data_IF_791042678314
#
_entry.id   IF_791042678314
#
_cell.length_a   1.000
_cell.length_b   1.000
_cell.length_c   1.000
_cell.angle_alpha   90.00
_cell.angle_beta   90.00
_cell.angle_gamma   90.00
#
_symmetry.space_group_name_H-M   'P 1'
#
loop_
_entity.id
_entity.type
_entity.pdbx_description
1 polymer ?
#
# COMPACT_ATOMS: atom_id res chain seq x y z
N UNK A 1 -15.91 15.09 7.19
CA UNK A 1 -16.56 15.21 8.46
C UNK A 1 -17.08 16.05 9.30
N UNK A 2 -17.67 15.75 9.83
CA UNK A 2 -18.65 17.47 10.30
C UNK A 2 -19.41 17.48 11.35
N UNK A 3 -19.84 18.79 12.17
CA UNK A 3 -19.89 18.67 13.20
C UNK A 3 -21.35 19.07 13.50
N UNK A 4 -21.93 17.61 14.12
CA UNK A 4 -23.60 17.56 14.71
C UNK A 4 -24.48 18.30 15.11
N UNK A 5 -23.71 19.06 15.82
CA UNK A 5 -24.05 20.62 16.19
C UNK A 5 -24.51 21.82 15.45
N UNK A 6 -23.88 21.53 14.27
CA UNK A 6 -23.63 22.63 12.72
C UNK A 6 -24.61 22.46 11.74
N UNK A 7 -25.35 20.96 11.64
CA UNK A 7 -25.93 20.86 10.93
C UNK A 7 -26.69 19.35 10.90
N UNK A 8 -28.30 19.16 10.56
CA UNK A 8 -28.81 18.10 10.35
C UNK A 8 -28.64 17.28 9.29
N UNK A 9 -28.26 17.85 7.97
CA UNK A 9 -27.45 16.98 6.82
C UNK A 9 -26.72 15.75 6.86
N UNK A 10 -27.20 14.79 6.83
CA UNK A 10 -27.17 13.29 6.69
C UNK A 10 -25.97 12.87 5.54
N UNK A 11 -26.01 13.32 4.49
CA UNK A 11 -25.76 12.75 2.95
C UNK A 11 -24.89 13.95 2.65
N UNK A 12 -23.37 13.18 2.28
CA UNK A 12 -22.40 13.82 1.16
C UNK A 12 -22.39 15.34 0.83
N UNK A 13 -23.71 14.67 -0.41
CA UNK A 13 -24.30 15.50 -1.46
C UNK A 13 -24.40 16.96 -0.68
N UNK A 14 -25.10 16.75 0.45
CA UNK A 14 -26.06 18.27 1.18
C UNK A 14 -25.10 18.77 1.71
N UNK A 15 -23.69 17.87 2.10
CA UNK A 15 -22.71 18.04 3.59
C UNK A 15 -22.01 19.33 2.72
N UNK A 16 -21.13 18.73 1.68
CA UNK A 16 -20.18 19.10 0.52
C UNK A 16 -20.19 18.52 -0.87
N UNK A 17 -21.58 19.60 -1.28
CA UNK A 17 -22.09 19.13 -2.62
C UNK A 17 -20.55 19.22 -3.67
N UNK A 18 -19.77 20.54 -3.89
CA UNK A 18 -18.86 20.90 -4.52
C UNK A 18 -17.68 19.88 -4.32
N UNK A 19 -17.74 18.98 -3.08
CA UNK A 19 -16.10 18.48 -2.80
C UNK A 19 -16.68 16.81 -3.51
N UNK A 20 -17.99 16.86 -3.72
CA UNK A 20 -18.88 15.21 -4.14
C UNK A 20 -18.10 15.30 -5.52
N UNK A 21 -18.92 16.33 -6.33
CA UNK A 21 -18.71 16.92 -7.71
C UNK A 21 -17.38 16.67 -8.19
N UNK A 22 -16.39 16.61 -7.73
CA UNK A 22 -14.88 15.83 -7.87
C UNK A 22 -14.39 14.84 -7.82
N UNK A 23 -15.27 14.21 -7.10
CA UNK A 23 -14.72 12.75 -6.49
C UNK A 23 -15.32 11.83 -7.54
N UNK A 24 -14.00 10.50 -7.81
CA UNK A 24 -14.80 9.82 -8.64
C UNK A 24 -16.05 8.61 -8.14
N UNK A 25 -16.69 8.68 -8.60
CA UNK A 25 -17.60 7.53 -8.15
C UNK A 25 -17.36 5.78 -8.00
N UNK A 26 -16.50 5.71 -8.01
CA UNK A 26 -15.81 4.57 -7.72
C UNK A 26 -15.15 4.63 -6.23
N UNK A 27 -15.12 6.09 -5.92
CA UNK A 27 -14.12 5.90 -4.55
C UNK A 27 -15.50 5.80 -3.45
N UNK A 28 -14.93 5.12 -2.01
CA UNK A 28 -15.99 4.63 -1.25
C UNK A 28 -15.87 5.92 -0.22
N UNK A 29 -17.13 6.41 -0.27
CA UNK A 29 -16.76 7.23 0.62
C UNK A 29 -18.08 6.88 2.14
N UNK A 30 -17.30 7.72 3.50
CA UNK A 30 -18.52 7.09 4.89
C UNK A 30 -18.80 8.76 5.32
N UNK A 31 -19.55 9.19 5.63
CA UNK A 31 -20.06 10.26 6.51
C UNK A 31 -19.53 10.44 7.99
N UNK A 32 -18.65 11.19 8.57
CA UNK A 32 -18.03 11.17 9.96
C UNK A 32 -18.96 12.21 10.74
N UNK A 33 -20.10 11.87 11.74
CA UNK A 33 -21.00 13.02 12.32
C UNK A 33 -20.07 12.73 13.99
N UNK A 34 -19.19 14.06 13.86
CA UNK A 34 -18.45 14.42 15.61
C UNK A 34 -19.43 14.97 15.97
N UNK A 35 -19.37 14.67 17.90
CA UNK A 35 -19.47 15.55 18.60
C UNK A 35 -21.35 14.87 19.18
N UNK A 36 -21.39 13.76 19.19
CA UNK A 36 -22.80 13.18 19.54
C UNK A 36 -23.28 13.48 20.80
N UNK A 37 -21.69 13.72 21.48
CA UNK A 37 -22.11 14.28 23.12
C UNK A 37 -22.77 15.26 23.43
N UNK A 38 -22.87 16.36 22.68
CA UNK A 38 -23.29 17.27 22.51
C UNK A 38 -24.50 17.60 21.72
N UNK A 39 -25.03 16.36 21.38
CA UNK A 39 -26.36 16.10 20.57
C UNK A 39 -26.84 14.90 20.97
N UNK A 40 -26.53 14.16 22.17
CA UNK A 40 -27.17 13.19 22.93
C UNK A 40 -27.55 12.07 21.63
N UNK A 41 -26.73 12.21 20.86
CA UNK A 41 -27.23 10.98 19.40
C UNK A 41 -26.39 9.72 20.19
N UNK A 42 -26.88 8.65 19.86
CA UNK A 42 -26.00 7.34 20.80
C UNK A 42 -25.07 7.40 19.15
N UNK A 43 -23.87 6.62 19.81
CA UNK A 43 -22.08 6.19 18.72
C UNK A 43 -22.41 5.37 18.03
N UNK A 44 -23.39 5.34 16.76
CA UNK A 44 -23.72 4.37 16.00
C UNK A 44 -22.98 4.22 14.23
N UNK A 45 -22.98 3.30 13.82
CA UNK A 45 -23.23 3.48 12.52
C UNK A 45 -24.73 3.03 11.20
N UNK A 46 -24.89 3.55 10.77
CA UNK A 46 -26.12 3.64 10.24
C UNK A 46 -25.70 3.90 8.52
N UNK A 47 -26.93 3.69 7.75
CA UNK A 47 -26.85 3.64 6.71
C UNK A 47 -27.66 4.88 6.03
N UNK A 48 -26.99 5.99 5.36
CA UNK A 48 -27.87 7.21 4.59
C UNK A 48 -28.05 7.19 3.33
N UNK A 49 -28.45 6.79 2.56
CA UNK A 49 -28.76 6.11 1.07
C UNK A 49 -27.56 5.23 0.71
N UNK A 50 -26.89 5.52 0.15
CA UNK A 50 -25.57 5.08 -0.44
C UNK A 50 -24.63 4.76 0.17
N UNK A 51 -24.66 6.22 1.46
CA UNK A 51 -23.33 5.96 2.14
C UNK A 51 -23.37 5.37 3.63
N UNK A 52 -22.30 4.98 4.03
CA UNK A 52 -22.38 4.62 5.47
C UNK A 52 -21.92 5.66 6.54
N UNK A 53 -22.67 6.60 7.73
CA UNK A 53 -22.27 7.45 8.12
C UNK A 53 -22.49 6.36 9.58
N UNK A 54 -21.14 7.57 10.36
CA UNK A 54 -20.74 6.81 11.83
C UNK A 54 -20.84 8.56 12.57
N UNK A 55 -21.71 8.43 13.71
CA UNK A 55 -21.82 9.04 14.93
C UNK A 55 -20.95 8.81 15.68
N UNK A 56 -20.54 9.81 16.44
CA UNK A 56 -18.80 9.35 17.49
C UNK A 56 -19.05 10.74 18.25
N UNK A 57 -18.28 10.91 19.32
CA UNK A 57 -17.63 11.87 20.02
C UNK A 57 -16.11 11.31 19.97
N UNK A 58 -15.22 12.34 18.87
CA UNK A 58 -13.66 12.43 19.46
C UNK A 58 -13.27 13.01 21.01
N UNK A 59 -14.18 13.66 21.45
CA UNK A 59 -14.01 13.95 22.79
C UNK A 59 -13.82 13.13 23.72
N UNK A 60 -14.90 12.58 23.93
CA UNK A 60 -15.51 11.64 24.74
C UNK A 60 -14.61 10.53 24.61
N UNK A 61 -14.20 9.85 23.10
CA UNK A 61 -14.01 8.54 22.77
C UNK A 61 -15.07 7.71 22.61
N UNK A 62 -16.15 7.97 22.03
CA UNK A 62 -17.58 7.22 21.97
C UNK A 62 -17.25 6.91 20.56
N UNK A 63 -17.71 5.77 20.19
CA UNK A 63 -17.73 5.51 18.59
C UNK A 63 -15.85 5.16 17.92
N UNK A 64 -15.41 6.04 18.61
CA UNK A 64 -14.15 5.70 17.77
C UNK A 64 -14.05 3.95 17.62
N UNK A 65 -14.20 3.29 18.26
CA UNK A 65 -14.02 1.72 18.18
C UNK A 65 -14.66 0.97 17.20
N UNK A 66 -16.09 1.72 16.60
CA UNK A 66 -16.41 1.56 15.37
C UNK A 66 -15.98 1.94 14.25
N UNK A 67 -15.29 3.18 14.46
CA UNK A 67 -14.61 3.75 13.14
C UNK A 67 -13.44 2.94 12.82
N UNK A 68 -12.98 2.60 13.66
CA UNK A 68 -11.77 1.87 13.43
C UNK A 68 -11.60 0.61 12.97
N UNK A 69 -13.08 -0.23 13.55
CA UNK A 69 -13.40 -1.38 12.75
C UNK A 69 -14.24 -1.23 11.22
N UNK A 70 -15.26 -0.32 11.00
CA UNK A 70 -15.11 0.23 9.49
C UNK A 70 -14.16 0.26 8.85
N UNK A 71 -13.45 1.17 9.19
CA UNK A 71 -11.73 1.53 8.33
C UNK A 71 -10.97 0.13 8.07
N UNK A 72 -10.99 -0.97 8.92
CA UNK A 72 -10.07 -2.00 8.92
C UNK A 72 -11.45 -2.66 7.34
N UNK A 73 -11.71 -2.77 7.71
CA UNK A 73 -13.43 -3.39 6.61
C UNK A 73 -13.10 -2.83 5.38
N UNK A 74 -13.48 -1.71 5.41
CA UNK A 74 -13.42 -0.52 4.00
C UNK A 74 -12.27 -0.43 3.23
N UNK A 75 -11.08 -0.90 4.05
CA UNK A 75 -9.85 -1.47 3.24
C UNK A 75 -9.04 -2.75 3.48
N UNK A 76 -9.99 -3.27 3.44
CA UNK A 76 -9.59 -5.05 3.14
C UNK A 76 -9.00 -5.44 3.90
N UNK A 77 -8.74 -5.37 5.43
CA UNK A 77 -7.39 -5.33 6.21
C UNK A 77 -7.93 -6.82 6.85
N UNK A 78 -7.82 -7.48 6.69
CA UNK A 78 -7.62 -8.96 6.71
C UNK A 78 -6.33 -9.55 7.60
N UNK A 79 -6.94 -9.40 9.32
CA UNK A 79 -5.58 -10.21 9.66
C UNK A 79 -4.77 -11.14 9.39
N UNK A 80 -5.26 -12.06 8.76
CA UNK A 80 -4.36 -13.37 8.20
C UNK A 80 -3.33 -12.90 7.52
N UNK A 81 -2.18 -11.85 7.65
CA UNK A 81 -1.16 -11.68 7.14
C UNK A 81 -0.38 -12.37 8.21
N UNK A 82 -0.45 -13.32 8.52
CA UNK A 82 0.77 -13.98 8.74
C UNK A 82 1.52 -14.15 7.41
N UNK A 83 2.67 -13.18 7.61
CA UNK A 83 3.63 -13.29 6.07
C UNK A 83 4.06 -11.86 5.50
N UNK A 84 2.74 -11.02 5.75
CA UNK A 84 2.69 -9.86 5.44
C UNK A 84 4.20 -8.93 5.12
N UNK A 85 4.76 -9.06 4.27
CA UNK A 85 6.26 -8.71 4.03
C UNK A 85 5.49 -6.73 3.22
N UNK A 86 5.85 -6.01 4.64
CA UNK A 86 5.88 -4.59 4.05
C UNK A 86 6.62 -3.80 3.25
N UNK A 87 6.96 -4.86 1.99
CA UNK A 87 7.73 -4.25 0.81
C UNK A 87 7.29 -2.52 0.95
N UNK A 88 8.37 -1.50 0.80
CA UNK A 88 8.23 -0.59 0.87
C UNK A 88 8.11 -0.27 -0.67
N UNK A 89 7.77 1.04 -1.02
CA UNK A 89 7.83 1.51 -2.28
C UNK A 89 9.27 1.72 -3.27
N UNK A 90 10.23 1.76 -2.56
CA UNK A 90 11.70 0.96 -2.93
C UNK A 90 11.91 -0.24 -3.35
N UNK A 91 11.47 -1.07 -2.51
CA UNK A 91 11.92 -2.79 -2.65
C UNK A 91 10.85 -3.44 -3.71
N UNK A 92 9.61 -2.93 -3.55
CA UNK A 92 9.11 -3.23 -5.27
C UNK A 92 9.76 -2.38 -6.23
N UNK A 93 10.15 -1.10 -6.21
CA UNK A 93 11.05 -0.44 -7.13
C UNK A 93 12.13 -1.55 -7.88
N UNK A 94 13.06 -1.88 -7.00
CA UNK A 94 14.14 -2.63 -6.52
C UNK A 94 13.63 -4.26 -7.78
N UNK A 95 12.75 -4.75 -7.35
CA UNK A 95 12.21 -5.86 -7.65
C UNK A 95 11.87 -5.94 -9.20
N UNK A 96 10.78 -4.69 -9.41
CA UNK A 96 10.63 -4.04 -10.74
C UNK A 96 12.06 -3.91 -12.10
N UNK A 97 13.14 -3.24 -11.53
CA UNK A 97 13.77 -3.17 -12.13
C UNK A 97 14.60 -4.35 -12.06
N UNK A 98 15.28 -5.31 -11.18
CA UNK A 98 15.34 -6.54 -11.67
C UNK A 98 15.07 -7.21 -12.47
N UNK A 99 13.33 -7.90 -12.53
CA UNK A 99 12.86 -7.90 -13.60
C UNK A 99 12.68 -7.61 -14.90
N UNK A 100 12.76 -6.13 -15.03
CA UNK A 100 12.75 -5.84 -16.17
C UNK A 100 14.49 -6.32 -16.97
N UNK A 101 15.73 -6.29 -16.24
CA UNK A 101 16.69 -6.86 -16.46
C UNK A 101 17.19 -8.26 -17.15
N UNK A 102 16.08 -8.99 -15.98
CA UNK A 102 15.96 -10.20 -16.29
C UNK A 102 14.88 -10.62 -17.36
N UNK A 103 14.60 -9.93 -17.68
CA UNK A 103 13.67 -10.54 -19.04
C UNK A 103 14.41 -9.81 -20.18
N UNK A 104 15.16 -8.98 -20.17
CA UNK A 104 16.52 -8.29 -21.29
C UNK A 104 17.13 -9.12 -21.39
N UNK A 105 17.95 -9.85 -20.54
CA UNK A 105 18.72 -11.07 -20.71
C UNK A 105 18.19 -11.76 -20.86
N UNK A 106 17.46 -12.49 -20.86
CA UNK A 106 16.61 -13.61 -21.39
C UNK A 106 16.14 -13.47 -22.79
N UNK A 107 16.05 -12.13 -23.45
CA UNK A 107 15.54 -11.65 -24.60
C UNK A 107 17.20 -11.93 -25.13
N UNK A 108 18.10 -11.66 -25.04
CA UNK A 108 19.74 -11.03 -25.36
C UNK A 108 20.23 -12.45 -25.52
N UNK A 109 20.04 -13.43 -24.57
CA UNK A 109 20.48 -14.90 -25.16
C UNK A 109 19.70 -15.76 -26.13
N UNK A 110 18.58 -14.84 -25.97
CA UNK A 110 17.50 -16.60 -27.00
C UNK A 110 17.56 -15.89 -28.45
N UNK A 111 17.54 -14.79 -28.53
CA UNK A 111 17.53 -14.11 -29.80
C UNK A 111 18.42 -13.68 -30.44
N UNK A 112 19.86 -12.64 -29.49
CA UNK A 112 20.74 -12.22 -30.16
C UNK A 112 22.25 -13.43 -29.84
N UNK A 113 21.94 -14.59 -29.23
CA UNK A 113 22.71 -15.74 -28.61
C UNK A 113 23.79 -15.08 -28.11
N UNK A 114 23.81 -14.10 -27.14
CA UNK A 114 24.78 -13.16 -26.79
C UNK A 114 24.72 -13.32 -25.56
N UNK A 115 25.90 -14.20 -25.06
CA UNK A 115 26.37 -15.01 -23.43
C UNK A 115 26.59 -13.73 -22.60
N UNK A 116 27.56 -12.34 -23.35
CA UNK A 116 27.89 -11.14 -22.74
C UNK A 116 26.81 -9.96 -22.47
N UNK A 117 26.47 -10.19 -23.24
CA UNK A 117 24.46 -9.33 -23.00
C UNK A 117 24.03 -9.90 -21.68
N UNK A 118 23.65 -10.75 -21.61
CA UNK A 118 22.99 -11.49 -20.85
C UNK A 118 23.88 -11.32 -19.47
N UNK A 119 25.04 -11.58 -19.35
CA UNK A 119 25.88 -11.24 -17.96
C UNK A 119 25.90 -10.11 -17.43
N UNK A 120 25.57 -9.14 -18.63
CA UNK A 120 25.77 -7.60 -17.82
C UNK A 120 24.64 -7.39 -17.44
N UNK A 121 23.23 -7.75 -18.47
CA UNK A 121 21.75 -7.84 -17.25
C UNK A 121 21.55 -8.47 -15.98
N UNK A 122 22.09 -9.88 -16.00
CA UNK A 122 22.25 -9.95 -14.82
C UNK A 122 23.19 -9.49 -13.75
N UNK A 123 24.31 -9.12 -14.28
CA UNK A 123 24.54 -7.83 -13.02
C UNK A 123 23.95 -6.88 -12.68
N UNK A 124 23.04 -6.53 -13.74
CA UNK A 124 22.17 -5.25 -13.30
C UNK A 124 20.84 -5.91 -12.51
N UNK A 125 20.41 -6.50 -13.22
CA UNK A 125 19.48 -7.42 -12.14
C UNK A 125 19.75 -7.54 -10.62
N UNK A 126 21.21 -7.99 -10.31
CA UNK A 126 21.84 -8.63 -8.74
C UNK A 126 22.02 -7.17 -8.06
N UNK A 127 22.77 -5.92 -9.03
CA UNK A 127 22.55 -4.22 -8.34
C UNK A 127 21.22 -4.08 -7.70
N UNK A 128 20.29 -4.09 -8.13
CA UNK A 128 19.02 -3.61 -7.81
C UNK A 128 18.71 -4.40 -6.81
N UNK A 129 18.27 -5.64 -6.98
CA UNK A 129 18.19 -6.52 -6.07
C UNK A 129 19.12 -6.40 -4.55
N UNK A 130 20.63 -5.58 -4.59
CA UNK A 130 21.37 -5.28 -3.87
C UNK A 130 21.10 -4.02 -2.94
N UNK A 131 20.01 -2.96 -3.38
CA UNK A 131 19.39 -2.14 -2.83
C UNK A 131 18.58 -2.62 -1.81
N UNK A 132 17.81 -3.35 -1.64
CA UNK A 132 16.99 -4.15 -0.75
C UNK A 132 17.76 -4.60 0.48
N UNK A 133 18.68 -4.96 0.35
CA UNK A 133 19.68 -5.90 1.73
C UNK A 133 20.45 -4.77 1.93
N UNK A 134 20.56 -3.79 1.52
CA UNK A 134 22.01 -2.90 1.75
C UNK A 134 23.20 -3.61 1.36
N UNK A 135 23.73 -2.85 0.24
CA UNK A 135 24.73 -3.57 -0.58
C UNK A 135 25.49 -4.57 -0.12
N UNK A 136 25.33 -5.37 -1.38
CA UNK A 136 25.92 -6.61 -1.81
C UNK A 136 26.78 -6.45 -3.05
N UNK A 137 28.43 -6.24 -2.92
CA UNK A 137 28.82 -5.69 -3.87
C UNK A 137 29.11 -6.74 -4.99
N UNK A 138 29.97 -6.39 -5.99
CA UNK A 138 30.25 -7.05 -7.29
C UNK A 138 31.50 -8.23 -6.81
N UNK A 139 32.10 -7.36 -5.42
CA UNK A 139 33.08 -8.21 -4.91
C UNK A 139 32.39 -9.42 -3.91
N UNK A 140 31.28 -9.37 -3.35
CA UNK A 140 30.57 -10.07 -2.73
C UNK A 140 30.07 -11.32 -3.23
N UNK A 141 29.43 -11.27 -4.69
CA UNK A 141 28.95 -12.12 -5.43
C UNK A 141 30.32 -12.91 -5.94
N UNK A 142 31.33 -12.21 -6.32
CA UNK A 142 32.38 -13.02 -7.23
C UNK A 142 33.16 -13.88 -5.80
N UNK A 143 33.35 -13.53 -4.93
CA UNK A 143 33.75 -13.90 -3.42
C UNK A 143 32.68 -15.40 -3.52
N UNK A 144 31.48 -15.28 -3.39
CA UNK A 144 30.42 -16.39 -3.63
C UNK A 144 30.68 -17.48 -4.93
N UNK A 145 30.75 -17.29 -5.65
CA UNK A 145 30.65 -17.96 -7.13
C UNK A 145 32.15 -18.72 -6.99
N UNK A 146 33.46 -17.76 -6.49
CA UNK A 146 34.78 -18.73 -6.84
C UNK A 146 35.51 -19.18 -5.24
N UNK A 147 34.47 -19.12 -4.25
CA UNK A 147 34.81 -19.97 -2.78
C UNK A 147 34.28 -21.51 -2.78
N UNK A 148 34.00 -22.09 -4.08
CA UNK A 148 33.31 -23.31 -4.34
C UNK A 148 34.65 -23.60 -5.32
N UNK A 149 35.06 -22.64 -5.95
CA UNK A 149 36.42 -23.33 -6.74
C UNK A 149 37.41 -23.54 -5.77
N UNK A 150 37.95 -24.92 -5.80
CA UNK A 150 39.10 -24.79 -4.88
C UNK A 150 40.37 -25.03 -6.03
N UNK A 151 40.93 -23.15 -5.58
CA UNK A 151 42.32 -22.77 -6.33
C UNK A 151 43.61 -24.07 -5.41
N UNK A 152 43.41 -25.14 -6.51
CA UNK A 152 44.66 -25.84 -6.44
C UNK A 152 45.74 -25.41 -6.06
N UNK A 153 46.78 -25.90 -4.80
CA UNK A 153 48.19 -25.97 -4.97
C UNK A 153 48.37 -26.78 -6.00
#
# INVERSE_FOLDING_TARGET
MVDSTTTEATTPEEIWPEFMARLPSTLPVTVIRNKSDLTGEPAEITSQGDYPMIRLSARDGMGIELLRSHLKEAMGFNSNTEGGFLARRRHLQALNTAAEHLQQGYQQLVYAKSGELLAEELRLAQQALSEITGEFTSDDLLGRIFSSFCIGK
#
